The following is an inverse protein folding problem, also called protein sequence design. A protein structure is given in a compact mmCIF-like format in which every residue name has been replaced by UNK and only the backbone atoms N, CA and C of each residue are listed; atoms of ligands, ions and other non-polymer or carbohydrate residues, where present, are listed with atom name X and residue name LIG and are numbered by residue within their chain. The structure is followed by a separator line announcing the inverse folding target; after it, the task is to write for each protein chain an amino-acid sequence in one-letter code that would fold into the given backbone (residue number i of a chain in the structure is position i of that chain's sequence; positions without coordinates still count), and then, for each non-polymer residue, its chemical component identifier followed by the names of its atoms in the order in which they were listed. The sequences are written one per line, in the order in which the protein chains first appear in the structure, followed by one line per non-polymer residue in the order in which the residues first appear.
data_IF_652878538901
#
_entry.id   IF_652878538901
#
_cell.length_a   1.000
_cell.length_b   1.000
_cell.length_c   1.000
_cell.angle_alpha   90.00
_cell.angle_beta   90.00
_cell.angle_gamma   90.00
#
_symmetry.space_group_name_H-M   'P 1'
#
loop_
_entity.id
_entity.type
_entity.pdbx_description
1 polymer ?
#
# COMPACT_ATOMS: atom_id res chain seq x y z
N UNK A 1 -17.81 25.46 4.00
CA UNK A 1 -16.30 25.63 3.48
C UNK A 1 -16.13 24.21 2.69
N UNK A 2 -16.81 23.62 2.08
CA UNK A 2 -16.41 21.92 1.51
C UNK A 2 -14.78 21.57 1.91
N UNK A 3 -14.83 20.85 3.23
CA UNK A 3 -13.70 19.67 2.91
C UNK A 3 -13.70 18.69 1.32
N UNK A 4 -12.84 19.08 0.62
CA UNK A 4 -12.38 18.18 0.01
C UNK A 4 -11.81 17.29 0.29
N UNK A 5 -12.14 15.79 1.01
CA UNK A 5 -11.44 14.84 0.99
C UNK A 5 -11.05 14.18 -0.46
N UNK A 6 -9.49 14.18 -0.22
CA UNK A 6 -8.67 14.30 -1.36
C UNK A 6 -8.82 12.75 -1.75
N UNK A 7 -9.62 12.47 -2.83
CA UNK A 7 -9.69 10.54 -2.83
C UNK A 7 -8.47 10.50 -2.42
N UNK A 8 -8.72 8.89 -1.92
CA UNK A 8 -6.87 8.64 -1.38
C UNK A 8 -6.70 7.49 -2.65
N UNK A 9 -5.40 7.84 -2.91
CA UNK A 9 -4.60 6.74 -4.38
C UNK A 9 -4.76 5.94 -4.17
N UNK A 10 -4.16 4.86 -3.08
CA UNK A 10 -4.69 3.24 -2.77
C UNK A 10 -6.69 3.64 -2.43
N UNK A 11 -7.16 2.01 -2.66
CA UNK A 11 -7.64 1.08 -2.66
C UNK A 11 -7.75 0.85 -0.73
N UNK A 12 -8.76 0.73 -0.16
CA UNK A 12 -8.63 0.35 1.26
C UNK A 12 -7.42 -0.88 1.19
N UNK A 13 -7.73 -2.12 0.51
CA UNK A 13 -6.80 -3.45 0.61
C UNK A 13 -5.02 -2.61 0.56
N UNK A 14 -4.88 -1.89 -0.57
CA UNK A 14 -3.70 -1.66 -0.72
C UNK A 14 -3.18 -1.08 0.28
N UNK A 15 -4.18 0.01 0.70
CA UNK A 15 -3.61 0.14 2.00
C UNK A 15 -3.19 -0.37 2.83
N UNK A 16 -4.01 -1.39 3.53
CA UNK A 16 -3.38 -2.29 4.41
C UNK A 16 -2.65 -3.23 4.36
N UNK A 17 -2.32 -3.55 3.19
CA UNK A 17 -1.04 -3.80 2.82
C UNK A 17 0.32 -3.09 2.87
N UNK A 18 0.44 -1.67 2.05
CA UNK A 18 1.54 -1.22 2.32
C UNK A 18 1.77 -0.76 4.04
N UNK A 19 0.74 -0.63 4.47
CA UNK A 19 0.80 -0.27 6.34
C UNK A 19 1.48 -1.71 7.03
N UNK A 20 1.19 -3.00 6.59
CA UNK A 20 1.83 -4.11 7.01
C UNK A 20 3.45 -4.18 6.73
N UNK A 21 3.94 -3.94 5.24
CA UNK A 21 4.62 -3.56 4.31
C UNK A 21 5.80 -2.65 5.29
N UNK A 22 5.59 -1.54 5.84
CA UNK A 22 6.36 -0.13 6.14
C UNK A 22 6.73 -1.24 7.81
N UNK A 23 6.16 -2.09 7.80
CA UNK A 23 6.68 -2.16 9.61
C UNK A 23 7.36 -3.64 9.25
N UNK A 24 8.04 -4.03 8.34
CA UNK A 24 8.81 -4.91 7.56
C UNK A 24 8.15 -6.26 7.52
N UNK A 25 6.98 -6.21 7.35
CA UNK A 25 6.30 -8.15 6.90
C UNK A 25 6.98 -8.50 5.74
N UNK A 26 6.73 -9.75 5.78
CA UNK A 26 7.25 -10.47 4.24
C UNK A 26 5.11 -10.44 3.71
N UNK A 27 5.10 -11.30 2.65
CA UNK A 27 4.20 -11.04 1.43
C UNK A 27 3.63 -12.40 2.29
N UNK A 28 4.33 -13.64 2.70
CA UNK A 28 3.85 -14.43 3.52
C UNK A 28 3.05 -13.94 4.80
N UNK A 29 3.98 -13.24 5.46
CA UNK A 29 3.02 -12.52 6.97
C UNK A 29 1.71 -12.19 6.68
N UNK A 30 1.51 -11.12 5.59
CA UNK A 30 0.31 -10.07 5.18
C UNK A 30 -0.55 -11.12 4.90
N UNK A 31 -0.16 -12.14 3.52
CA UNK A 31 -0.89 -13.20 3.12
C UNK A 31 -2.01 -14.11 4.62
N UNK A 32 -1.15 -14.19 5.60
CA UNK A 32 -1.77 -15.10 6.43
C UNK A 32 -2.67 -13.66 7.47
N UNK A 33 -2.23 -13.06 7.69
CA UNK A 33 -3.08 -11.82 8.58
C UNK A 33 -4.36 -11.26 8.03
N UNK A 34 -4.09 -10.97 6.40
CA UNK A 34 -5.09 -10.80 5.60
C UNK A 34 -6.00 -11.61 5.08
N UNK A 35 -5.63 -13.09 5.21
CA UNK A 35 -6.69 -14.41 4.83
C UNK A 35 -6.46 -14.28 3.07
N UNK A 36 -5.27 -14.18 2.99
CA UNK A 36 -5.43 -13.85 1.44
C UNK A 36 -4.27 -15.05 0.55
N UNK A 37 -4.01 -15.03 -0.78
CA UNK A 37 -2.79 -15.76 -0.93
C UNK A 37 -1.69 -14.99 -1.39
N UNK A 38 -0.64 -15.04 -0.94
CA UNK A 38 0.71 -14.39 -1.35
C UNK A 38 0.63 -13.63 -3.02
N UNK A 39 0.02 -14.33 -3.86
CA UNK A 39 -0.23 -13.70 -5.14
C UNK A 39 -0.95 -12.35 -4.88
N UNK A 40 -1.90 -12.48 -4.22
CA UNK A 40 -2.95 -11.87 -3.92
C UNK A 40 -2.58 -10.62 -3.08
N UNK A 41 -2.08 -10.65 -2.50
CA UNK A 41 -0.86 -9.28 -1.36
C UNK A 41 0.19 -9.03 -2.62
N UNK A 42 1.19 -9.67 -3.63
CA UNK A 42 1.75 -9.04 -4.67
C UNK A 42 0.76 -8.15 -5.62
N UNK A 43 -0.49 -8.91 -6.08
CA UNK A 43 -0.93 -7.99 -7.29
C UNK A 43 -1.83 -6.71 -5.99
N UNK A 44 -2.13 -6.65 -4.75
CA UNK A 44 -2.12 -5.26 -4.49
C UNK A 44 -1.05 -4.24 -4.64
N UNK A 45 0.26 -4.80 -4.38
CA UNK A 45 1.66 -3.97 -3.89
C UNK A 45 1.86 -3.87 -5.50
N UNK A 46 1.36 -4.39 -6.34
CA UNK A 46 1.47 -3.77 -8.22
C UNK A 46 0.98 -2.79 -8.31
N UNK A 47 -0.37 -2.88 -7.70
CA UNK A 47 -1.11 -1.71 -8.37
C UNK A 47 -1.53 -0.57 -7.59
N UNK A 48 -0.81 -0.32 -6.63
CA UNK A 48 -0.23 0.72 -5.71
C UNK A 48 0.94 1.25 -6.31
N UNK A 49 1.92 0.40 -6.80
CA UNK A 49 3.07 0.41 -7.38
C UNK A 49 2.82 1.66 -8.92
N UNK A 50 1.87 0.66 -9.42
CA UNK A 50 1.51 1.51 -11.17
C UNK A 50 0.59 2.74 -10.63
N UNK A 51 -0.55 2.88 -9.78
CA UNK A 51 -1.32 3.65 -9.50
C UNK A 51 0.12 5.32 -8.86
N UNK A 52 1.14 4.67 -8.29
CA UNK A 52 2.13 6.03 -7.81
C UNK A 52 2.85 6.60 -8.99
N UNK A 53 2.49 5.64 -9.92
CA UNK A 53 4.05 5.79 -11.30
C UNK A 53 5.13 5.84 -10.91
N UNK A 54 5.64 4.65 -9.76
CA UNK A 54 7.10 4.67 -9.39
C UNK A 54 7.31 3.33 -9.82
N UNK A 55 8.96 3.08 -9.80
CA UNK A 55 9.21 1.65 -10.19
C UNK A 55 9.75 0.52 -9.55
N UNK A 56 9.09 0.65 -8.14
CA UNK A 56 9.12 -0.24 -7.09
C UNK A 56 8.76 -0.03 -6.00
N UNK A 57 8.77 -1.33 -5.07
CA UNK A 57 8.51 -1.36 -3.62
C UNK A 57 8.58 0.03 -2.92
N UNK A 58 10.20 -0.06 -3.01
CA UNK A 58 10.90 0.61 -1.50
C UNK A 58 10.48 2.44 -2.21
N UNK A 59 10.32 2.70 -3.21
CA UNK A 59 9.81 3.94 -4.07
C UNK A 59 8.15 4.49 -3.55
N UNK A 60 7.83 2.97 -3.48
CA UNK A 60 5.96 3.75 -3.22
C UNK A 60 5.67 3.82 -2.07
N UNK A 61 6.97 3.16 -1.01
CA UNK A 61 6.49 3.26 0.36
C UNK A 61 7.23 4.85 0.36
N UNK A 62 8.39 5.19 0.05
CA UNK A 62 8.75 6.41 0.41
C UNK A 62 7.44 7.53 -0.02
N UNK A 63 6.99 7.31 -1.36
CA UNK A 63 6.25 8.51 -2.00
C UNK A 63 4.71 8.52 -1.23
N UNK A 64 4.27 6.87 -0.55
CA UNK A 64 3.01 6.98 0.36
C UNK A 64 3.20 7.67 1.68
N UNK A 65 4.54 7.54 2.04
CA UNK A 65 4.96 8.42 3.62
C UNK A 65 4.75 9.62 3.04
N UNK A 66 5.46 10.50 1.76
CA UNK A 66 5.36 11.57 1.65
C UNK A 66 3.81 12.24 1.43
N UNK A 67 3.09 11.47 0.90
CA UNK A 67 1.63 11.76 0.65
C UNK A 67 0.70 11.64 1.47
N UNK A 68 1.13 11.03 3.10
CA UNK A 68 0.72 11.05 4.10
C UNK A 68 -0.14 10.01 3.99
N UNK A 69 -0.01 9.56 3.55
CA UNK A 69 -1.53 8.18 2.66
C UNK A 69 -1.18 6.92 3.83
N UNK A 70 0.15 6.60 4.36
CA UNK A 70 0.40 5.99 5.36
C UNK A 70 1.48 5.88 6.09
N UNK A 71 1.24 5.46 7.44
CA UNK A 71 2.71 6.17 8.52
C UNK A 71 3.27 5.34 9.14
N UNK A 72 4.72 5.38 9.76
CA UNK A 72 5.77 4.48 10.55
C UNK A 72 4.96 4.21 11.73
#
# INVERSE_FOLDING_TARGET
MTLCVAASILTKREKEVFDWLIVGKSTYDIAQLLGISEKTVRNHISNGIQKLGVKGRAQAIVELLRLGEINL
#
